data_IF_445288484842
#
_entry.id   IF_445288484842
#
_cell.length_a   1.000
_cell.length_b   1.000
_cell.length_c   1.000
_cell.angle_alpha   90.00
_cell.angle_beta   90.00
_cell.angle_gamma   90.00
#
_symmetry.space_group_name_H-M   'P 1'
#
loop_
_entity.id
_entity.type
_entity.pdbx_description
1 polymer ?
2 non-polymer ?
3 non-polymer ?
4 non-polymer ?
5 water ?
#
# COMPACT_ATOMS: atom_id res chain seq x y z
N UNK A 10 6.92 -6.78 -13.71
CA UNK A 10 8.40 -6.67 -13.52
C UNK A 10 8.76 -5.30 -12.91
N UNK A 11 8.59 -4.21 -13.67
CA UNK A 11 8.88 -2.88 -13.13
C UNK A 11 7.90 -1.83 -13.63
N UNK A 12 7.81 -0.75 -12.84
CA UNK A 12 7.04 0.42 -13.21
C UNK A 12 7.96 1.36 -14.00
N UNK A 13 7.36 2.25 -14.79
CA UNK A 13 8.11 3.35 -15.34
C UNK A 13 8.80 4.11 -14.22
N UNK A 14 10.07 4.52 -14.43
CA UNK A 14 10.78 5.30 -13.43
C UNK A 14 10.08 6.61 -13.11
N UNK A 15 9.36 7.18 -14.07
CA UNK A 15 8.67 8.44 -13.79
C UNK A 15 7.45 8.20 -12.85
N UNK A 16 6.78 7.07 -13.06
CA UNK A 16 5.66 6.65 -12.17
C UNK A 16 6.19 6.34 -10.77
N UNK A 17 7.27 5.56 -10.70
CA UNK A 17 7.89 5.29 -9.40
C UNK A 17 8.29 6.55 -8.65
N UNK A 18 8.87 7.52 -9.35
CA UNK A 18 9.28 8.77 -8.73
C UNK A 18 8.08 9.53 -8.19
N UNK A 19 6.97 9.58 -8.95
CA UNK A 19 5.77 10.24 -8.46
C UNK A 19 5.18 9.53 -7.23
N UNK A 20 5.25 8.20 -7.22
CA UNK A 20 4.81 7.45 -6.01
C UNK A 20 5.67 7.79 -4.83
N UNK A 21 6.98 7.89 -5.08
CA UNK A 21 7.89 8.27 -4.00
C UNK A 21 7.62 9.65 -3.46
N UNK A 22 7.23 10.57 -4.35
CA UNK A 22 6.88 11.90 -3.95
C UNK A 22 5.63 11.90 -3.09
N UNK A 23 4.62 11.17 -3.53
CA UNK A 23 3.42 11.03 -2.73
C UNK A 23 3.77 10.45 -1.33
N UNK A 24 4.64 9.47 -1.30
CA UNK A 24 5.01 8.82 -0.05
C UNK A 24 5.72 9.79 0.92
N UNK A 25 6.66 10.56 0.39
CA UNK A 25 7.32 11.57 1.17
C UNK A 25 6.32 12.56 1.73
N UNK A 26 5.36 12.99 0.91
CA UNK A 26 4.36 13.96 1.36
C UNK A 26 3.51 13.42 2.53
N UNK A 27 3.10 12.16 2.39
CA UNK A 27 2.30 11.48 3.43
C UNK A 27 3.13 11.32 4.70
N UNK A 28 4.37 10.89 4.56
CA UNK A 28 5.26 10.77 5.73
C UNK A 28 5.43 12.11 6.47
N UNK A 29 5.43 13.22 5.71
CA UNK A 29 5.52 14.56 6.26
C UNK A 29 4.23 15.02 6.98
N UNK A 30 3.08 14.55 6.53
CA UNK A 30 1.82 14.78 7.23
C UNK A 30 1.89 14.11 8.62
N UNK A 31 2.43 12.90 8.68
CA UNK A 31 2.59 12.17 9.95
C UNK A 31 3.57 12.90 10.86
N UNK A 32 4.75 13.24 10.34
CA UNK A 32 5.70 14.11 11.06
C UNK A 32 6.51 14.99 10.09
N UNK A 33 6.51 16.31 10.32
CA UNK A 33 7.26 17.23 9.48
C UNK A 33 8.72 16.87 9.27
N UNK A 34 9.38 16.40 10.34
CA UNK A 34 10.77 16.00 10.25
C UNK A 34 10.96 14.52 10.26
N UNK A 35 10.09 13.79 9.57
CA UNK A 35 10.20 12.33 9.55
C UNK A 35 11.58 11.86 9.09
N UNK A 36 12.23 12.59 8.18
CA UNK A 36 13.52 12.13 7.64
C UNK A 36 14.62 12.12 8.71
N UNK A 37 14.43 12.87 9.78
CA UNK A 37 15.35 12.84 10.93
C UNK A 37 14.89 11.88 12.02
N UNK A 38 13.58 11.67 12.14
CA UNK A 38 13.03 10.97 13.28
C UNK A 38 13.01 9.46 13.06
N UNK A 39 12.84 9.05 11.82
CA UNK A 39 12.69 7.63 11.49
C UNK A 39 14.02 7.02 11.14
N UNK A 40 14.14 5.71 11.37
CA UNK A 40 15.32 4.97 11.04
C UNK A 40 14.94 3.75 10.23
N UNK A 41 15.88 3.17 9.46
CA UNK A 41 15.59 2.02 8.62
C UNK A 41 14.87 0.90 9.35
N UNK A 42 15.27 0.61 10.59
CA UNK A 42 14.63 -0.46 11.39
C UNK A 42 13.15 -0.25 11.65
N UNK A 43 12.70 1.02 11.63
CA UNK A 43 11.27 1.32 11.77
C UNK A 43 10.49 0.72 10.59
N UNK A 44 11.02 0.92 9.38
CA UNK A 44 10.34 0.49 8.16
C UNK A 44 10.40 -1.04 8.04
N UNK A 45 11.49 -1.65 8.49
CA UNK A 45 11.57 -3.11 8.61
C UNK A 45 10.46 -3.68 9.49
N UNK A 46 10.28 -3.05 10.66
CA UNK A 46 9.23 -3.49 11.55
C UNK A 46 7.86 -3.29 10.95
N UNK A 47 7.60 -2.11 10.38
CA UNK A 47 6.32 -1.84 9.75
C UNK A 47 5.96 -2.85 8.64
N UNK A 48 6.92 -3.19 7.78
CA UNK A 48 6.71 -4.15 6.73
C UNK A 48 6.45 -5.54 7.30
N UNK A 49 7.20 -5.92 8.32
CA UNK A 49 6.99 -7.19 9.05
C UNK A 49 5.57 -7.30 9.53
N UNK A 50 5.07 -6.24 10.12
CA UNK A 50 3.75 -6.28 10.71
C UNK A 50 2.66 -6.23 9.66
N UNK A 51 2.86 -5.53 8.53
CA UNK A 51 1.89 -5.62 7.45
C UNK A 51 1.94 -6.97 6.79
N UNK A 52 3.13 -7.55 6.69
CA UNK A 52 3.23 -8.93 6.14
C UNK A 52 2.49 -9.94 7.01
N UNK A 53 2.50 -9.74 8.33
CA UNK A 53 1.69 -10.58 9.21
C UNK A 53 0.22 -10.39 8.91
N UNK A 54 -0.23 -9.14 8.70
CA UNK A 54 -1.63 -8.94 8.28
C UNK A 54 -1.97 -9.64 6.96
N UNK A 55 -1.01 -9.59 6.05
CA UNK A 55 -1.16 -10.24 4.73
C UNK A 55 -1.28 -11.77 4.93
N UNK A 56 -0.39 -12.34 5.70
CA UNK A 56 -0.43 -13.79 5.99
C UNK A 56 -1.73 -14.18 6.68
N UNK A 57 -2.24 -13.32 7.56
CA UNK A 57 -3.48 -13.62 8.27
C UNK A 57 -4.75 -13.43 7.41
N UNK A 58 -4.60 -12.99 6.16
CA UNK A 58 -5.69 -12.98 5.19
C UNK A 58 -5.95 -14.37 4.64
N UNK A 59 -5.09 -15.33 4.97
CA UNK A 59 -5.25 -16.75 4.55
C UNK A 59 -5.61 -17.67 5.69
N UNK A 60 -6.25 -18.80 5.39
CA UNK A 60 -6.62 -19.77 6.42
C UNK A 60 -5.44 -20.68 6.74
N UNK A 61 -4.38 -20.11 7.34
CA UNK A 61 -3.15 -20.88 7.53
C UNK A 61 -3.23 -21.72 8.82
N UNK A 62 -4.09 -21.31 9.75
CA UNK A 62 -4.12 -21.95 11.10
C UNK A 62 -4.83 -23.29 11.01
N UNK A 63 -4.16 -24.34 11.49
CA UNK A 63 -4.70 -25.69 11.45
C UNK A 63 -5.54 -26.04 12.68
N UNK A 64 -5.59 -25.13 13.65
CA UNK A 64 -6.30 -25.36 14.94
C UNK A 64 -7.44 -24.40 15.16
N UNK A 65 -7.62 -23.44 14.25
CA UNK A 65 -8.61 -22.40 14.44
C UNK A 65 -9.31 -22.16 13.10
N UNK A 66 -10.63 -22.29 13.11
CA UNK A 66 -11.48 -22.18 11.92
C UNK A 66 -10.81 -22.66 10.65
N UNK A 67 -10.61 -23.97 10.62
CA UNK A 67 -9.82 -24.62 9.58
C UNK A 67 -10.43 -24.53 8.19
N UNK A 68 -11.74 -24.36 8.10
CA UNK A 68 -12.41 -24.27 6.79
C UNK A 68 -12.69 -22.82 6.33
N UNK A 69 -12.06 -21.85 6.98
CA UNK A 69 -12.14 -20.46 6.57
C UNK A 69 -11.62 -20.30 5.15
N UNK A 70 -12.11 -19.23 4.53
CA UNK A 70 -11.70 -18.86 3.17
C UNK A 70 -10.74 -17.67 3.18
N UNK A 71 -9.84 -17.61 2.20
CA UNK A 71 -8.91 -16.48 2.10
C UNK A 71 -9.60 -15.18 1.76
N UNK A 72 -9.15 -14.08 2.35
CA UNK A 72 -9.70 -12.75 2.09
C UNK A 72 -8.83 -12.13 1.01
N UNK A 73 -9.10 -12.51 -0.23
CA UNK A 73 -8.22 -12.13 -1.32
C UNK A 73 -8.29 -10.65 -1.66
N UNK A 74 -9.40 -10.00 -1.32
CA UNK A 74 -9.48 -8.55 -1.50
C UNK A 74 -8.59 -7.86 -0.48
N UNK A 75 -8.52 -8.37 0.76
CA UNK A 75 -7.65 -7.77 1.74
C UNK A 75 -6.17 -7.97 1.41
N UNK A 76 -5.84 -9.04 0.71
CA UNK A 76 -4.47 -9.23 0.24
C UNK A 76 -3.98 -7.99 -0.51
N UNK A 77 -4.85 -7.45 -1.36
CA UNK A 77 -4.51 -6.28 -2.21
C UNK A 77 -4.18 -5.08 -1.35
N UNK A 78 -5.00 -4.88 -0.33
CA UNK A 78 -4.81 -3.77 0.63
C UNK A 78 -3.49 -3.94 1.36
N UNK A 79 -3.20 -5.13 1.88
CA UNK A 79 -1.96 -5.32 2.65
C UNK A 79 -0.69 -5.20 1.78
N UNK A 80 -0.72 -5.71 0.53
CA UNK A 80 0.40 -5.46 -0.39
C UNK A 80 0.63 -3.95 -0.63
N UNK A 81 -0.47 -3.24 -0.77
CA UNK A 81 -0.42 -1.79 -0.96
C UNK A 81 0.21 -1.10 0.27
N UNK A 82 -0.17 -1.56 1.46
CA UNK A 82 0.43 -1.04 2.71
C UNK A 82 1.96 -1.30 2.74
N UNK A 83 2.36 -2.50 2.35
CA UNK A 83 3.77 -2.85 2.27
C UNK A 83 4.53 -1.90 1.35
N UNK A 84 3.93 -1.60 0.19
CA UNK A 84 4.49 -0.65 -0.77
C UNK A 84 4.78 0.69 -0.14
N UNK A 85 3.83 1.22 0.65
CA UNK A 85 4.04 2.51 1.28
C UNK A 85 5.32 2.46 2.12
N UNK A 86 5.48 1.36 2.87
CA UNK A 86 6.61 1.25 3.81
C UNK A 86 7.94 0.93 3.11
N UNK A 87 7.88 0.17 2.03
CA UNK A 87 9.09 -0.16 1.23
C UNK A 87 9.56 1.08 0.45
N UNK A 88 8.63 1.87 -0.09
CA UNK A 88 9.01 3.18 -0.68
C UNK A 88 9.72 4.04 0.36
N UNK A 89 9.18 4.04 1.58
CA UNK A 89 9.70 4.88 2.63
C UNK A 89 11.09 4.41 3.05
N UNK A 90 11.24 3.11 3.22
CA UNK A 90 12.56 2.55 3.59
C UNK A 90 13.62 2.86 2.57
N UNK A 91 13.23 2.79 1.30
CA UNK A 91 14.16 3.06 0.17
C UNK A 91 14.65 4.49 0.15
N UNK A 92 13.90 5.40 0.72
CA UNK A 92 14.33 6.81 0.83
C UNK A 92 15.39 7.01 1.87
N UNK A 93 15.59 5.99 2.72
CA UNK A 93 16.63 6.04 3.77
C UNK A 93 17.83 5.18 3.53
N UNK A 94 17.64 4.02 2.91
CA UNK A 94 18.75 3.15 2.53
C UNK A 94 18.53 2.48 1.19
N UNK A 95 19.57 2.55 0.38
CA UNK A 95 19.71 1.81 -0.81
C UNK A 95 19.91 0.42 -0.27
N UNK A 96 19.67 -0.53 -1.13
CA UNK A 96 19.87 -1.92 -0.75
C UNK A 96 21.40 -2.23 -0.61
N UNK A 97 22.25 -1.36 -1.15
CA UNK A 97 23.71 -1.43 -0.96
C UNK A 97 24.10 -1.13 0.50
N UNK A 156 14.94 -12.33 -7.29
CA UNK A 156 13.48 -12.30 -7.44
C UNK A 156 12.87 -13.71 -7.37
N UNK A 157 13.24 -14.56 -8.33
CA UNK A 157 12.69 -15.93 -8.40
C UNK A 157 13.15 -16.83 -7.23
N UNK A 158 14.14 -16.36 -6.47
CA UNK A 158 14.61 -17.03 -5.26
C UNK A 158 13.59 -17.01 -4.13
N UNK A 159 12.80 -15.93 -4.04
CA UNK A 159 11.94 -15.73 -2.87
C UNK A 159 10.43 -15.55 -3.15
N UNK A 160 10.04 -15.24 -4.38
CA UNK A 160 8.62 -15.20 -4.75
C UNK A 160 8.28 -16.38 -5.61
N UNK A 161 7.14 -16.97 -5.32
CA UNK A 161 6.69 -18.19 -5.97
C UNK A 161 5.32 -18.00 -6.59
N UNK A 162 5.26 -18.12 -7.91
CA UNK A 162 4.03 -17.95 -8.68
C UNK A 162 3.41 -19.29 -9.14
N UNK A 163 2.08 -19.39 -9.25
CA UNK A 163 1.09 -18.33 -9.04
C UNK A 163 0.80 -18.13 -7.55
N UNK A 164 0.60 -16.86 -7.15
CA UNK A 164 0.21 -16.56 -5.78
C UNK A 164 -1.23 -16.96 -5.44
N UNK A 165 -2.01 -17.37 -6.44
CA UNK A 165 -3.36 -17.89 -6.14
C UNK A 165 -3.27 -19.22 -5.39
N UNK A 166 -2.14 -19.90 -5.50
CA UNK A 166 -1.88 -21.08 -4.71
C UNK A 166 -1.50 -20.64 -3.30
N UNK A 167 -2.30 -21.00 -2.32
CA UNK A 167 -2.06 -20.58 -0.93
C UNK A 167 -0.67 -20.97 -0.40
N UNK A 168 -0.16 -22.14 -0.75
CA UNK A 168 1.17 -22.53 -0.28
C UNK A 168 2.28 -21.60 -0.81
N UNK A 169 2.14 -21.22 -2.07
CA UNK A 169 3.04 -20.21 -2.69
C UNK A 169 2.95 -18.84 -2.00
N UNK A 170 1.73 -18.42 -1.72
CA UNK A 170 1.54 -17.15 -1.02
C UNK A 170 2.15 -17.14 0.37
N UNK A 171 1.91 -18.19 1.16
CA UNK A 171 2.47 -18.21 2.52
C UNK A 171 3.99 -18.16 2.51
N UNK A 172 4.62 -18.90 1.60
CA UNK A 172 6.07 -18.90 1.47
C UNK A 172 6.61 -17.54 1.00
N UNK A 173 6.00 -17.01 -0.06
CA UNK A 173 6.44 -15.73 -0.63
C UNK A 173 6.35 -14.58 0.39
N UNK A 174 5.25 -14.55 1.14
CA UNK A 174 4.96 -13.42 2.00
C UNK A 174 5.77 -13.52 3.26
N UNK A 175 6.10 -14.74 3.68
CA UNK A 175 7.10 -14.91 4.72
C UNK A 175 8.48 -14.43 4.27
N UNK A 176 8.83 -14.61 3.00
CA UNK A 176 10.12 -14.13 2.47
C UNK A 176 10.17 -12.61 2.42
N UNK A 177 9.03 -11.95 2.25
CA UNK A 177 8.99 -10.49 2.36
C UNK A 177 9.48 -10.04 3.75
N UNK A 178 9.12 -10.79 4.79
CA UNK A 178 9.57 -10.47 6.14
C UNK A 178 11.11 -10.59 6.21
N UNK A 179 11.66 -11.62 5.59
CA UNK A 179 13.13 -11.77 5.61
C UNK A 179 13.84 -10.61 4.91
N UNK A 180 13.32 -10.23 3.75
CA UNK A 180 13.87 -9.12 2.99
C UNK A 180 13.77 -7.81 3.75
N UNK A 181 12.65 -7.61 4.43
CA UNK A 181 12.46 -6.41 5.26
C UNK A 181 13.48 -6.33 6.36
N UNK A 182 13.73 -7.47 7.00
CA UNK A 182 14.67 -7.52 8.11
C UNK A 182 16.10 -7.26 7.64
N UNK A 183 16.41 -7.64 6.40
CA UNK A 183 17.68 -7.29 5.74
C UNK A 183 17.75 -5.87 5.17
N UNK A 184 16.68 -5.08 5.35
CA UNK A 184 16.55 -3.74 4.79
C UNK A 184 16.78 -3.69 3.29
N UNK A 185 16.28 -4.71 2.59
CA UNK A 185 16.29 -4.72 1.13
C UNK A 185 14.97 -4.14 0.60
N UNK A 186 14.78 -2.83 0.85
CA UNK A 186 13.51 -2.19 0.60
C UNK A 186 13.17 -2.13 -0.87
N UNK A 187 14.17 -1.89 -1.73
CA UNK A 187 13.92 -1.85 -3.16
C UNK A 187 13.47 -3.22 -3.66
N UNK A 188 14.01 -4.29 -3.08
CA UNK A 188 13.62 -5.63 -3.49
C UNK A 188 12.20 -5.94 -3.02
N UNK A 189 11.85 -5.48 -1.83
CA UNK A 189 10.49 -5.57 -1.38
C UNK A 189 9.54 -4.84 -2.35
N UNK A 190 9.88 -3.62 -2.75
CA UNK A 190 9.07 -2.90 -3.75
C UNK A 190 8.88 -3.73 -5.03
N UNK A 191 9.98 -4.30 -5.53
CA UNK A 191 9.94 -5.16 -6.71
C UNK A 191 9.05 -6.37 -6.53
N UNK A 192 9.11 -6.95 -5.33
CA UNK A 192 8.25 -8.08 -4.95
C UNK A 192 6.78 -7.72 -5.00
N UNK A 193 6.42 -6.54 -4.48
CA UNK A 193 5.01 -6.14 -4.47
C UNK A 193 4.52 -5.89 -5.91
N UNK A 194 5.34 -5.21 -6.71
CA UNK A 194 5.01 -4.98 -8.12
C UNK A 194 4.80 -6.31 -8.86
N UNK A 195 5.68 -7.27 -8.59
CA UNK A 195 5.56 -8.59 -9.22
C UNK A 195 4.31 -9.33 -8.75
N UNK A 196 4.01 -9.22 -7.45
CA UNK A 196 2.82 -9.85 -6.90
C UNK A 196 1.55 -9.27 -7.50
N UNK A 197 1.47 -7.94 -7.65
CA UNK A 197 0.27 -7.33 -8.26
C UNK A 197 0.12 -7.74 -9.70
N UNK A 198 1.26 -7.85 -10.38
CA UNK A 198 1.22 -8.32 -11.78
C UNK A 198 0.69 -9.75 -11.83
N UNK A 199 1.13 -10.59 -10.91
CA UNK A 199 0.71 -12.00 -10.91
C UNK A 199 -0.74 -12.17 -10.54
N UNK A 200 -1.14 -11.54 -9.43
CA UNK A 200 -2.52 -11.61 -8.99
C UNK A 200 -3.48 -10.94 -9.97
N UNK A 201 -3.02 -9.84 -10.57
CA UNK A 201 -3.78 -9.11 -11.56
C UNK A 201 -4.61 -8.02 -10.93
N UNK A 202 -3.98 -7.20 -10.09
CA UNK A 202 -4.66 -6.01 -9.59
C UNK A 202 -3.85 -4.75 -9.87
N UNK A 203 -4.53 -3.62 -9.80
CA UNK A 203 -3.97 -2.35 -10.25
C UNK A 203 -3.25 -1.68 -9.06
N UNK A 204 -1.99 -2.00 -8.89
CA UNK A 204 -1.22 -1.58 -7.72
C UNK A 204 -1.13 -0.08 -7.63
N UNK A 205 -0.87 0.59 -8.74
CA UNK A 205 -0.78 2.07 -8.70
C UNK A 205 -2.08 2.73 -8.24
N UNK A 206 -3.23 2.28 -8.78
CA UNK A 206 -4.52 2.81 -8.36
C UNK A 206 -4.83 2.52 -6.85
N UNK A 207 -4.53 1.30 -6.43
CA UNK A 207 -4.59 0.92 -4.99
C UNK A 207 -3.72 1.79 -4.10
N UNK A 208 -2.49 2.09 -4.54
CA UNK A 208 -1.63 2.99 -3.83
C UNK A 208 -2.25 4.38 -3.66
N UNK A 209 -2.73 5.00 -4.75
CA UNK A 209 -3.29 6.33 -4.67
C UNK A 209 -4.50 6.34 -3.75
N UNK A 210 -5.34 5.31 -3.84
CA UNK A 210 -6.54 5.29 -3.01
C UNK A 210 -6.17 5.14 -1.52
N UNK A 211 -5.30 4.22 -1.21
CA UNK A 211 -4.94 4.01 0.23
C UNK A 211 -4.14 5.19 0.76
N UNK A 212 -3.31 5.81 -0.11
CA UNK A 212 -2.57 7.02 0.28
C UNK A 212 -3.58 8.08 0.74
N UNK A 213 -4.68 8.20 0.01
CA UNK A 213 -5.71 9.17 0.34
C UNK A 213 -6.39 8.82 1.67
N UNK A 214 -6.78 7.56 1.84
CA UNK A 214 -7.36 7.11 3.12
C UNK A 214 -6.37 7.33 4.25
N UNK A 215 -5.08 7.09 4.00
CA UNK A 215 -4.09 7.35 5.04
C UNK A 215 -4.10 8.79 5.52
N UNK A 216 -4.17 9.73 4.57
CA UNK A 216 -4.28 11.14 4.89
C UNK A 216 -5.55 11.50 5.63
N UNK A 217 -6.66 10.93 5.19
CA UNK A 217 -7.94 11.11 5.86
C UNK A 217 -7.88 10.65 7.34
N UNK A 218 -7.31 9.48 7.56
CA UNK A 218 -7.12 8.95 8.91
C UNK A 218 -6.34 9.92 9.79
N UNK A 219 -5.29 10.52 9.25
CA UNK A 219 -4.53 11.48 10.01
C UNK A 219 -5.37 12.71 10.35
N UNK A 220 -6.21 13.12 9.41
CA UNK A 220 -7.11 14.27 9.68
C UNK A 220 -8.12 13.95 10.78
N UNK A 221 -8.50 12.68 10.89
CA UNK A 221 -9.58 12.23 11.77
C UNK A 221 -9.11 11.51 13.06
N UNK A 222 -7.88 11.81 13.46
CA UNK A 222 -7.37 11.41 14.77
C UNK A 222 -6.70 10.08 14.89
N UNK A 223 -6.22 9.51 13.79
CA UNK A 223 -5.55 8.23 13.88
C UNK A 223 -4.37 8.26 14.87
N UNK A 224 -3.61 9.33 14.83
CA UNK A 224 -2.37 9.45 15.62
C UNK A 224 -2.67 9.65 17.10
N UNK A 225 -3.83 10.18 17.44
CA UNK A 225 -4.16 10.35 18.87
C UNK A 225 -5.19 9.32 19.38
N UNK A 226 -5.45 8.29 18.59
CA UNK A 226 -6.20 7.17 19.09
C UNK A 226 -7.69 7.35 19.10
N UNK A 227 -8.21 8.37 18.40
CA UNK A 227 -9.65 8.64 18.38
C UNK A 227 -10.40 8.14 17.13
N UNK A 228 -9.68 7.55 16.20
CA UNK A 228 -10.30 7.09 14.96
C UNK A 228 -10.88 5.69 15.14
N UNK A 229 -11.98 5.43 14.44
CA UNK A 229 -12.62 4.12 14.42
C UNK A 229 -12.66 3.56 12.98
N UNK A 230 -11.93 2.47 12.75
CA UNK A 230 -11.71 1.93 11.39
C UNK A 230 -12.91 1.18 10.84
N UNK A 231 -13.61 0.47 11.73
CA UNK A 231 -14.77 -0.35 11.33
C UNK A 231 -15.99 0.32 11.89
N UNK A 232 -16.89 0.72 10.99
CA UNK A 232 -18.14 1.35 11.36
C UNK A 232 -19.36 0.71 10.65
N UNK A 233 -20.37 0.36 11.42
CA UNK A 233 -21.62 -0.26 10.83
C UNK A 233 -21.28 -1.43 9.93
N UNK A 234 -20.37 -2.26 10.41
CA UNK A 234 -19.97 -3.49 9.73
C UNK A 234 -18.97 -3.38 8.59
N UNK A 235 -18.49 -2.17 8.32
CA UNK A 235 -17.61 -1.94 7.14
C UNK A 235 -16.28 -1.31 7.56
N UNK A 236 -15.19 -1.96 7.18
CA UNK A 236 -13.82 -1.44 7.46
C UNK A 236 -13.56 -0.36 6.43
N UNK A 237 -12.91 0.75 6.83
CA UNK A 237 -12.67 1.86 5.87
C UNK A 237 -12.00 1.37 4.57
N UNK A 238 -11.06 0.44 4.67
CA UNK A 238 -10.34 -0.10 3.52
C UNK A 238 -11.27 -0.67 2.46
N UNK A 239 -12.38 -1.28 2.91
CA UNK A 239 -13.30 -1.92 1.97
C UNK A 239 -13.87 -0.93 0.96
N UNK A 240 -14.05 0.32 1.36
CA UNK A 240 -14.64 1.35 0.50
C UNK A 240 -13.70 1.73 -0.63
N UNK A 241 -12.44 1.35 -0.53
CA UNK A 241 -11.48 1.72 -1.57
C UNK A 241 -11.67 0.96 -2.88
N UNK A 242 -12.11 -0.29 -2.81
CA UNK A 242 -12.18 -1.13 -3.99
C UNK A 242 -13.04 -0.48 -5.06
N UNK A 243 -14.18 0.08 -4.67
CA UNK A 243 -15.10 0.72 -5.62
C UNK A 243 -14.69 2.09 -6.10
N UNK A 244 -13.78 2.73 -5.35
CA UNK A 244 -13.19 3.99 -5.78
C UNK A 244 -12.22 3.82 -6.95
N UNK A 245 -11.60 2.65 -7.03
CA UNK A 245 -10.53 2.25 -7.95
C UNK A 245 -11.01 1.49 -9.18
N UNK A 246 -12.10 0.74 -9.08
CA UNK A 246 -12.48 -0.18 -10.16
C UNK A 246 -12.77 0.50 -11.51
N UNK A 247 -13.24 1.76 -11.51
CA UNK A 247 -13.42 2.45 -12.84
C UNK A 247 -12.12 2.72 -13.63
N UNK A 248 -10.98 2.64 -12.95
CA UNK A 248 -9.70 3.04 -13.53
C UNK A 248 -8.87 1.87 -14.05
N UNK A 249 -8.37 2.02 -15.28
CA UNK A 249 -7.55 0.98 -15.87
C UNK A 249 -6.09 1.17 -15.51
N UNK A 250 -5.30 0.14 -15.77
CA UNK A 250 -3.86 0.22 -15.62
C UNK A 250 -3.31 1.33 -16.52
N UNK A 251 -3.81 1.40 -17.75
CA UNK A 251 -3.33 2.45 -18.68
C UNK A 251 -3.70 3.82 -18.16
N UNK A 252 -4.91 3.98 -17.60
CA UNK A 252 -5.38 5.26 -17.09
C UNK A 252 -4.36 5.86 -16.11
N UNK A 253 -3.90 5.01 -15.18
CA UNK A 253 -3.07 5.49 -14.07
C UNK A 253 -1.57 5.44 -14.31
N UNK A 254 -1.15 4.97 -15.50
CA UNK A 254 0.24 5.00 -15.86
C UNK A 254 0.55 5.74 -17.18
N UNK A 255 -0.47 6.29 -17.85
CA UNK A 255 -0.30 7.03 -19.12
C UNK A 255 0.65 8.20 -18.90
N UNK A 256 1.72 8.29 -19.70
CA UNK A 256 2.75 9.31 -19.46
C UNK A 256 2.20 10.73 -19.38
N UNK A 257 1.23 11.06 -20.23
CA UNK A 257 0.69 12.43 -20.33
C UNK A 257 -0.42 12.79 -19.36
N UNK A 258 -1.28 11.82 -19.03
CA UNK A 258 -2.53 12.08 -18.34
C UNK A 258 -2.65 11.42 -16.96
N UNK A 259 -1.65 10.69 -16.52
CA UNK A 259 -1.78 9.92 -15.26
C UNK A 259 -2.12 10.77 -14.07
N UNK A 260 -1.57 11.99 -14.00
CA UNK A 260 -1.79 12.83 -12.82
C UNK A 260 -3.25 13.22 -12.66
N UNK A 261 -3.93 13.46 -13.77
CA UNK A 261 -5.34 13.75 -13.68
C UNK A 261 -6.13 12.56 -13.16
N UNK A 262 -5.76 11.36 -13.57
CA UNK A 262 -6.47 10.15 -13.12
C UNK A 262 -6.19 9.91 -11.63
N UNK A 263 -4.96 10.16 -11.19
CA UNK A 263 -4.66 10.04 -9.76
C UNK A 263 -5.51 11.04 -8.98
N UNK A 264 -5.66 12.24 -9.51
CA UNK A 264 -6.46 13.27 -8.84
C UNK A 264 -7.90 12.80 -8.75
N UNK A 265 -8.36 12.14 -9.80
CA UNK A 265 -9.75 11.62 -9.83
C UNK A 265 -9.95 10.58 -8.72
N UNK A 266 -8.98 9.65 -8.60
CA UNK A 266 -9.00 8.63 -7.51
C UNK A 266 -9.08 9.31 -6.16
N UNK A 267 -8.21 10.28 -5.92
CA UNK A 267 -8.22 11.00 -4.67
C UNK A 267 -9.59 11.58 -4.36
N UNK A 268 -10.20 12.27 -5.31
CA UNK A 268 -11.50 12.85 -5.03
C UNK A 268 -12.62 11.81 -4.80
N UNK A 269 -12.52 10.67 -5.46
CA UNK A 269 -13.45 9.59 -5.19
C UNK A 269 -13.31 9.08 -3.74
N UNK A 270 -12.09 9.04 -3.24
CA UNK A 270 -11.87 8.56 -1.88
C UNK A 270 -12.37 9.63 -0.89
N UNK A 271 -12.10 10.89 -1.17
CA UNK A 271 -12.60 11.95 -0.31
C UNK A 271 -14.13 11.95 -0.24
N UNK A 272 -14.76 11.73 -1.40
CA UNK A 272 -16.21 11.55 -1.46
C UNK A 272 -16.69 10.45 -0.56
N UNK A 273 -16.01 9.30 -0.61
CA UNK A 273 -16.42 8.10 0.15
C UNK A 273 -16.40 8.35 1.67
N UNK A 274 -15.56 9.28 2.12
CA UNK A 274 -15.42 9.60 3.54
C UNK A 274 -16.00 10.97 3.92
N UNK A 275 -16.65 11.61 2.95
CA UNK A 275 -17.42 12.84 3.17
C UNK A 275 -16.52 14.01 3.52
N UNK A 276 -15.27 13.98 3.08
CA UNK A 276 -14.33 15.03 3.46
C UNK A 276 -14.81 16.39 2.91
N UNK A 277 -15.03 17.37 3.81
CA UNK A 277 -15.38 18.69 3.27
C UNK A 277 -14.36 19.19 2.23
N UNK A 278 -14.86 19.81 1.17
CA UNK A 278 -14.02 20.33 0.07
C UNK A 278 -12.79 21.12 0.54
N UNK A 279 -12.93 21.91 1.60
CA UNK A 279 -11.85 22.79 2.07
C UNK A 279 -10.69 22.01 2.66
N UNK A 280 -10.97 20.78 3.11
CA UNK A 280 -10.00 19.94 3.78
C UNK A 280 -9.27 19.01 2.78
N UNK A 281 -9.76 18.94 1.55
CA UNK A 281 -9.20 18.03 0.54
C UNK A 281 -7.89 18.56 0.01
N UNK A 282 -6.96 17.64 -0.23
CA UNK A 282 -5.69 17.94 -0.81
C UNK A 282 -5.70 17.29 -2.20
N UNK A 283 -5.54 18.10 -3.25
CA UNK A 283 -5.51 17.60 -4.63
C UNK A 283 -4.11 17.06 -5.02
N UNK A 284 -3.99 16.49 -6.22
CA UNK A 284 -2.76 15.82 -6.65
C UNK A 284 -1.57 16.74 -6.55
N UNK A 285 -1.76 18.02 -6.89
CA UNK A 285 -0.67 18.96 -6.87
C UNK A 285 -0.06 19.24 -5.52
N UNK A 286 -0.81 18.99 -4.45
CA UNK A 286 -0.26 19.11 -3.11
C UNK A 286 0.92 18.20 -2.93
N UNK A 287 0.94 17.08 -3.65
CA UNK A 287 1.84 15.97 -3.30
C UNK A 287 3.06 15.90 -4.22
N UNK A 288 2.96 16.53 -5.38
CA UNK A 288 4.01 16.38 -6.39
C UNK A 288 5.06 17.51 -6.30
N UNK A 289 6.32 17.14 -6.55
CA UNK A 289 7.40 18.10 -6.74
C UNK A 289 7.67 18.19 -8.24
#
# INVERSE_FOLDING_TARGET
>A
GPAMKNARRVSLSPLILRSLAELQDGLNTVVDKNWRQLRRPGDWSLAITMEAAELLDSYPWKWWKNVKAQPDLQNVKIELTDILHFSLSGAMQVSDENSGAVHKAEAGSNGESGKHWCYFDQPRALPAAGGAEYVACVETPGSSLSAPVSADECDLADFMFFPLSDTNNALASFQNIIRLASLQRFQLVTSAVIAAADDIGFNLVAYYVAKHTLNGIRQMKGYKDGTYVKVQKGVEDNELLHGCISPFSLDDVTNEGNYKTKWDDIMHRVYDAFGTPKEERLNIGHWLKS
#
